data_IF_087264175999
#
_entry.id   IF_087264175999
#
_cell.length_a   1.000
_cell.length_b   1.000
_cell.length_c   1.000
_cell.angle_alpha   90.00
_cell.angle_beta   90.00
_cell.angle_gamma   90.00
#
_symmetry.space_group_name_H-M   'P 1'
#
loop_
_entity.id
_entity.type
_entity.pdbx_description
1 polymer ?
#
# COMPACT_ATOMS: atom_id res chain seq x y z
N UNK A 1 -16.45 -5.05 27.68
CA UNK A 1 -16.92 -4.20 26.40
C UNK A 1 -15.50 -3.75 25.29
N UNK A 2 -15.93 -4.14 23.90
CA UNK A 2 -15.19 -3.89 23.01
C UNK A 2 -15.23 -2.11 23.04
N UNK A 3 -14.07 -1.51 22.87
CA UNK A 3 -14.25 -0.16 22.85
C UNK A 3 -14.52 -0.25 21.21
N UNK A 4 -15.52 0.56 20.77
CA UNK A 4 -16.03 1.06 19.46
C UNK A 4 -15.00 1.67 18.57
N UNK A 5 -14.38 0.98 17.43
CA UNK A 5 -13.55 1.51 16.11
C UNK A 5 -13.34 3.08 16.15
N UNK A 6 -14.62 3.74 16.03
CA UNK A 6 -14.77 5.44 16.02
C UNK A 6 -14.80 5.79 17.36
N UNK A 7 -14.66 5.59 18.16
CA UNK A 7 -14.50 6.03 19.87
C UNK A 7 -13.17 6.76 19.90
N UNK A 8 -13.27 7.79 20.08
CA UNK A 8 -11.88 8.89 20.65
C UNK A 8 -11.16 8.15 21.69
N UNK A 9 -11.27 7.32 22.47
CA UNK A 9 -9.95 6.73 22.73
C UNK A 9 -9.74 5.70 21.97
N UNK A 10 -10.35 4.99 21.56
CA UNK A 10 -9.87 3.72 20.10
C UNK A 10 -8.62 4.76 19.64
N UNK A 11 -8.95 5.55 19.27
CA UNK A 11 -8.28 6.44 18.32
C UNK A 11 -7.15 7.04 18.28
N UNK A 12 -7.37 7.93 19.95
CA UNK A 12 -5.97 8.28 20.75
C UNK A 12 -4.78 6.90 21.17
N UNK A 13 -5.67 5.56 21.67
CA UNK A 13 -4.37 4.81 21.47
C UNK A 13 -4.24 4.27 20.18
N UNK A 14 -4.71 3.95 19.32
CA UNK A 14 -4.01 3.61 17.98
C UNK A 14 -3.13 4.42 17.44
N UNK A 15 -3.84 5.77 17.70
CA UNK A 15 -2.29 6.72 17.21
C UNK A 15 -1.28 6.85 17.35
N UNK A 16 -1.11 6.36 19.57
CA UNK A 16 0.13 6.94 20.04
C UNK A 16 0.56 5.21 19.41
N UNK A 17 0.11 4.14 19.64
CA UNK A 17 1.16 3.16 19.02
C UNK A 17 1.33 3.25 18.10
N UNK A 18 0.98 4.01 16.54
CA UNK A 18 1.35 3.75 15.98
C UNK A 18 2.47 4.85 15.70
N UNK A 19 2.65 6.04 16.18
CA UNK A 19 3.46 6.93 16.29
C UNK A 19 4.55 6.20 17.10
N UNK A 20 4.59 5.02 18.11
CA UNK A 20 5.55 4.39 18.66
C UNK A 20 6.50 3.66 17.67
N UNK A 21 5.56 2.76 16.85
CA UNK A 21 5.91 1.79 16.03
C UNK A 21 6.93 2.35 15.25
N UNK A 22 6.05 3.43 14.14
CA UNK A 22 7.22 4.66 13.11
C UNK A 22 8.38 5.22 14.00
N UNK A 23 8.34 5.32 15.01
CA UNK A 23 9.63 6.02 15.65
C UNK A 23 10.70 4.82 16.08
N UNK A 24 10.31 3.67 16.47
CA UNK A 24 10.83 2.42 16.73
C UNK A 24 11.37 2.23 15.37
N UNK A 25 10.78 1.91 14.46
CA UNK A 25 10.98 1.70 12.75
C UNK A 25 11.92 2.70 12.36
N UNK A 26 12.34 4.23 13.55
CA UNK A 26 13.12 5.19 12.54
C UNK A 26 12.61 5.90 10.97
N UNK A 27 10.93 5.65 10.78
CA UNK A 27 10.76 5.92 9.52
C UNK A 27 10.29 7.41 9.81
N UNK A 28 11.44 8.10 9.46
CA UNK A 28 11.43 9.66 9.66
C UNK A 28 10.83 10.32 8.40
N UNK A 29 10.03 9.91 7.52
CA UNK A 29 9.43 10.20 6.23
C UNK A 29 7.83 9.54 5.90
N UNK A 30 7.46 8.77 7.00
CA UNK A 30 6.18 8.35 7.30
C UNK A 30 4.67 9.32 7.73
N UNK A 31 4.09 9.68 7.19
CA UNK A 31 2.88 10.94 8.27
C UNK A 31 2.45 10.07 8.93
N UNK A 32 2.94 11.56 9.95
CA UNK A 32 1.73 10.57 11.13
C UNK A 32 0.52 10.09 11.46
N UNK A 33 -0.12 10.50 10.51
CA UNK A 33 -1.66 10.15 9.71
C UNK A 33 -1.60 8.34 9.10
N UNK A 34 -0.71 8.10 8.90
CA UNK A 34 -0.11 6.80 7.94
C UNK A 34 -0.17 5.94 9.29
N UNK A 35 -1.20 4.36 8.87
CA UNK A 35 -0.50 3.79 9.75
C UNK A 35 0.33 2.36 9.30
N UNK A 36 1.09 2.08 9.97
CA UNK A 36 2.12 0.59 9.40
C UNK A 36 1.86 0.05 10.63
N UNK A 37 1.31 -1.10 10.60
CA UNK A 37 1.55 -2.87 11.59
C UNK A 37 2.67 -2.82 11.74
N UNK A 38 3.12 -3.29 13.32
CA UNK A 38 3.76 -3.69 13.98
C UNK A 38 4.74 -4.39 13.06
N UNK A 39 4.41 -5.60 12.94
CA UNK A 39 5.26 -7.04 12.76
C UNK A 39 5.43 -6.64 10.99
N UNK A 40 5.17 -5.27 9.93
CA UNK A 40 5.93 -5.01 8.71
C UNK A 40 7.40 -5.26 8.84
N UNK A 41 8.52 -5.56 8.29
CA UNK A 41 9.10 -5.17 7.88
C UNK A 41 9.49 -4.45 6.61
N UNK A 42 9.96 -3.20 7.14
CA UNK A 42 10.18 -1.84 6.47
C UNK A 42 11.60 -1.17 6.52
N UNK A 43 11.87 -0.45 5.09
CA UNK A 43 13.27 0.07 4.88
C UNK A 43 13.42 1.19 5.91
N UNK A 44 14.02 1.99 6.31
CA UNK A 44 13.79 3.20 7.15
C UNK A 44 13.71 4.74 6.26
N UNK A 45 14.08 4.42 4.66
CA UNK A 45 13.91 5.75 4.01
C UNK A 45 12.42 5.12 3.61
N UNK A 46 11.48 4.33 3.50
CA UNK A 46 10.38 4.72 3.40
C UNK A 46 9.41 5.86 3.39
N UNK A 47 9.36 6.41 2.29
CA UNK A 47 8.49 7.72 2.05
C UNK A 47 6.73 7.08 1.78
N UNK A 48 5.90 7.80 3.12
CA UNK A 48 4.32 7.18 2.71
C UNK A 48 3.80 8.66 3.39
N UNK A 49 2.57 8.81 2.48
CA UNK A 49 2.04 10.65 2.21
C UNK A 49 0.81 9.65 3.58
N UNK A 50 -0.02 10.95 3.83
CA UNK A 50 -1.38 10.87 4.93
C UNK A 50 -2.06 9.58 4.34
N UNK A 51 -2.43 9.15 5.51
CA UNK A 51 -3.64 7.93 5.60
C UNK A 51 -3.11 6.48 4.83
N UNK A 52 -1.68 6.73 4.65
CA UNK A 52 -1.23 5.57 4.06
C UNK A 52 -1.87 3.93 4.67
N UNK A 53 -2.24 3.31 4.32
CA UNK A 53 -2.31 1.99 5.63
C UNK A 53 -1.24 0.86 5.04
N UNK A 54 -0.48 0.63 5.69
CA UNK A 54 0.14 -1.27 5.63
C UNK A 54 -0.42 -2.02 6.75
N UNK A 55 -0.65 -3.13 6.06
CA UNK A 55 -1.42 -4.20 6.61
C UNK A 55 -0.40 -4.99 7.42
N UNK A 56 -0.81 -6.30 7.72
CA UNK A 56 0.19 -7.03 8.17
C UNK A 56 1.18 -7.92 7.63
N UNK A 57 2.55 -7.66 8.20
CA UNK A 57 3.29 -8.71 7.35
C UNK A 57 4.01 -8.10 6.02
N UNK A 58 3.77 -6.79 5.90
CA UNK A 58 4.08 -6.33 4.81
C UNK A 58 5.82 -6.42 4.53
N UNK A 59 6.72 -6.43 3.71
CA UNK A 59 7.75 -6.67 3.13
C UNK A 59 8.28 -5.27 2.14
N UNK A 60 8.54 -4.38 2.68
CA UNK A 60 8.89 -3.55 1.75
C UNK A 60 10.65 -3.05 1.72
N UNK A 61 10.88 -2.97 0.80
CA UNK A 61 12.94 -2.89 0.52
C UNK A 61 12.56 -1.30 0.33
N UNK A 62 13.79 -0.83 0.32
CA UNK A 62 14.78 0.93 0.18
C UNK A 62 13.60 1.37 -1.30
N UNK A 63 14.15 2.68 -1.04
CA UNK A 63 13.71 3.43 -2.65
C UNK A 63 11.86 3.40 -2.59
N UNK A 64 11.53 3.38 -1.81
CA UNK A 64 9.72 3.32 -1.71
C UNK A 64 9.23 4.52 -1.81
N UNK A 65 7.88 4.97 -1.97
CA UNK A 65 7.08 5.91 -2.37
C UNK A 65 5.48 5.66 -2.25
N UNK A 66 4.66 5.68 -1.38
CA UNK A 66 3.80 5.11 -1.45
C UNK A 66 3.05 6.68 -1.24
N UNK A 67 1.93 7.03 -2.09
CA UNK A 67 1.25 8.42 -1.92
C UNK A 67 -0.30 8.29 -1.07
N UNK A 68 -1.16 9.23 -0.07
CA UNK A 68 -1.81 9.28 0.39
C UNK A 68 -2.94 8.02 -0.04
N UNK A 69 -3.53 7.78 1.40
CA UNK A 69 -4.90 6.99 1.16
C UNK A 69 -4.71 5.66 0.57
N UNK A 70 -3.51 5.55 0.29
CA UNK A 70 -3.13 4.32 -0.30
C UNK A 70 -3.11 2.86 0.54
N UNK A 71 -3.76 1.87 0.44
CA UNK A 71 -3.89 0.93 1.44
C UNK A 71 -3.34 -0.18 0.98
N UNK A 72 -2.35 -0.99 1.52
CA UNK A 72 -1.58 -2.11 1.19
C UNK A 72 -1.93 -3.11 2.37
N UNK A 73 -2.67 -4.28 1.39
CA UNK A 73 -3.39 -5.35 2.68
C UNK A 73 -2.16 -6.37 3.24
N UNK A 74 -2.45 -7.67 3.87
CA UNK A 74 -1.62 -8.08 4.68
C UNK A 74 -0.34 -8.61 3.21
N UNK A 75 1.01 -9.02 4.12
CA UNK A 75 1.48 -10.02 3.35
C UNK A 75 2.21 -9.27 1.79
N UNK A 76 1.98 -8.23 1.67
CA UNK A 76 2.35 -7.46 0.39
C UNK A 76 4.67 -7.21 0.40
N UNK A 77 4.74 -7.57 -0.53
CA UNK A 77 5.88 -7.74 -0.91
C UNK A 77 6.26 -6.28 -1.72
N UNK A 78 7.32 -5.98 -1.53
CA UNK A 78 7.68 -4.71 -2.77
C UNK A 78 9.56 -5.03 -2.62
N UNK A 79 9.73 -6.10 -3.49
CA UNK A 79 11.12 -6.86 -3.13
C UNK A 79 11.62 -6.63 -4.68
N UNK A 80 13.10 -6.94 -5.13
CA UNK A 80 13.73 -7.07 -6.55
C UNK A 80 14.76 -6.35 -6.29
N UNK A 81 15.94 -6.60 -7.45
CA UNK A 81 17.16 -5.95 -7.27
C UNK A 81 18.32 -6.60 -6.64
N UNK A 82 18.46 -7.53 -6.65
CA UNK A 82 19.21 -8.35 -5.06
C UNK A 82 20.50 -8.63 -4.99
N UNK A 83 20.73 -9.51 -7.14
CA UNK A 83 21.59 -9.62 -6.86
C UNK A 83 21.95 -9.58 -8.69
N UNK A 84 23.14 -9.01 -8.58
CA UNK A 84 23.86 -9.26 -10.51
C UNK A 84 23.80 -10.54 -10.82
N UNK A 85 22.89 -11.24 -11.60
CA UNK A 85 22.58 -12.39 -12.69
C UNK A 85 23.11 -12.22 -13.62
N UNK A 86 23.68 -11.64 -14.38
CA UNK A 86 24.03 -11.31 -15.58
C UNK A 86 25.40 -11.46 -15.80
N UNK A 87 26.36 -11.57 -15.13
CA UNK A 87 27.89 -12.03 -14.61
C UNK A 87 28.60 -13.06 -15.41
N UNK A 88 28.85 -13.11 -16.75
CA UNK A 88 29.13 -14.88 -16.69
C UNK A 88 30.50 -14.95 -16.17
N UNK A 89 30.65 -16.57 -15.56
CA UNK A 89 31.87 -16.64 -14.78
C UNK A 89 32.31 -16.43 -13.20
N UNK A 90 30.99 -15.54 -12.44
CA UNK A 90 31.00 -15.86 -11.22
C UNK A 90 29.83 -16.05 -10.60
N UNK A 91 29.59 -17.35 -9.88
CA UNK A 91 28.30 -17.37 -9.05
C UNK A 91 27.96 -16.03 -8.74
N UNK A 92 26.22 -16.19 -8.89
CA UNK A 92 25.26 -15.37 -8.45
C UNK A 92 25.40 -14.52 -6.96
N UNK A 93 25.75 -15.66 -6.44
CA UNK A 93 25.77 -14.78 -4.38
C UNK A 93 27.30 -14.01 -4.56
N UNK A 94 27.70 -14.04 -5.40
CA UNK A 94 29.36 -13.25 -5.61
C UNK A 94 29.86 -11.87 -6.57
N UNK A 95 28.59 -12.05 -7.54
CA UNK A 95 28.32 -11.14 -8.98
C UNK A 95 27.94 -10.05 -8.21
N UNK A 96 27.75 -9.38 -7.25
CA UNK A 96 27.05 -7.87 -6.56
C UNK A 96 26.30 -7.87 -6.29
N UNK A 97 25.64 -6.49 -6.89
CA UNK A 97 24.40 -5.85 -6.62
C UNK A 97 24.07 -4.99 -7.97
N UNK A 98 22.55 -5.12 -8.16
CA UNK A 98 22.99 -4.24 -9.35
C UNK A 98 22.23 -2.49 -8.82
N UNK A 99 22.36 -1.47 -9.60
CA UNK A 99 21.45 -0.57 -9.21
C UNK A 99 20.45 -0.97 -8.90
N UNK A 100 20.00 0.12 -7.48
CA UNK A 100 18.51 -0.13 -7.47
C UNK A 100 17.80 0.89 -7.48
N UNK A 101 16.21 0.12 -8.32
CA UNK A 101 15.65 1.21 -9.16
C UNK A 101 14.10 1.80 -7.67
N UNK A 102 13.87 3.00 -7.55
CA UNK A 102 12.71 3.29 -7.01
C UNK A 102 11.19 2.67 -7.43
N UNK A 103 10.68 2.22 -6.51
CA UNK A 103 9.15 1.97 -6.76
C UNK A 103 8.23 3.01 -6.24
N UNK A 104 7.51 3.50 -6.71
CA UNK A 104 6.47 4.35 -6.83
C UNK A 104 5.14 4.26 -6.80
N UNK A 105 4.26 4.32 -5.77
CA UNK A 105 2.64 4.00 -5.44
C UNK A 105 1.89 5.04 -5.46
N UNK A 106 1.42 5.68 -6.54
CA UNK A 106 0.47 6.61 -6.33
C UNK A 106 -0.89 6.76 -5.21
N UNK A 107 -1.47 7.77 -5.14
CA UNK A 107 -2.69 7.98 -4.17
C UNK A 107 -3.71 6.74 -4.59
N UNK A 108 -4.61 6.73 -3.42
CA UNK A 108 -5.68 5.32 -3.32
C UNK A 108 -5.38 4.57 -3.95
N UNK A 109 -3.83 3.71 -3.68
CA UNK A 109 -4.01 2.81 -4.61
C UNK A 109 -4.40 1.44 -3.72
N UNK A 110 -4.91 0.48 -4.05
CA UNK A 110 -5.39 -0.66 -3.69
C UNK A 110 -4.48 -2.13 -3.90
N UNK A 111 -3.62 -2.16 -2.58
CA UNK A 111 -3.10 -3.79 -3.37
C UNK A 111 -3.87 -5.14 -2.91
N UNK A 112 -4.05 -5.84 -3.09
CA UNK A 112 -4.91 -6.82 -2.54
C UNK A 112 -3.71 -7.84 -1.56
N UNK A 113 -4.26 -8.77 -1.05
CA UNK A 113 -3.60 -9.69 -0.39
C UNK A 113 -2.69 -10.00 -0.92
N UNK A 114 -1.19 -10.53 -0.63
CA UNK A 114 -0.15 -11.05 -1.17
C UNK A 114 0.28 -10.30 -2.04
N UNK A 115 -0.13 -9.48 -2.74
CA UNK A 115 0.74 -9.02 -3.78
C UNK A 115 2.36 -8.99 -3.76
N UNK A 116 2.41 -9.02 -5.29
CA UNK A 116 4.62 -8.99 -5.19
C UNK A 116 4.54 -8.15 -6.14
N UNK A 117 5.31 -6.77 -6.13
CA UNK A 117 5.49 -5.65 -6.82
C UNK A 117 7.11 -5.85 -7.20
N UNK A 118 7.67 -5.95 -7.88
CA UNK A 118 8.88 -5.94 -8.25
C UNK A 118 9.22 -4.49 -8.15
N UNK A 119 10.71 -4.27 -7.83
CA UNK A 119 11.01 -3.01 -7.54
C UNK A 119 11.21 -2.36 -9.09
N UNK A 120 11.69 -1.08 -9.23
CA UNK A 120 11.00 0.04 -10.23
C UNK A 120 10.04 0.07 -11.02
N UNK A 121 9.05 -0.14 -10.40
CA UNK A 121 7.63 -0.80 -10.67
C UNK A 121 7.17 0.78 -10.54
N UNK A 122 6.29 1.71 -11.00
CA UNK A 122 5.12 2.57 -11.14
C UNK A 122 3.71 1.55 -11.02
N UNK A 123 3.06 2.20 -9.92
CA UNK A 123 1.70 1.80 -9.98
C UNK A 123 1.10 3.32 -9.60
N UNK A 124 0.45 4.06 -11.11
CA UNK A 124 -0.34 5.09 -10.56
C UNK A 124 -2.01 5.23 -9.48
N UNK A 125 -2.52 6.48 -9.73
CA UNK A 125 -3.07 7.24 -8.51
C UNK A 125 -4.72 6.13 -9.39
N UNK A 126 -4.95 5.67 -8.16
CA UNK A 126 -6.42 4.89 -7.94
C UNK A 126 -6.30 3.63 -8.66
N UNK A 127 -5.19 3.20 -8.98
CA UNK A 127 -4.97 1.53 -9.38
C UNK A 127 -5.71 0.73 -8.19
N UNK A 128 -6.04 -0.48 -8.79
CA UNK A 128 -6.56 -1.64 -8.14
C UNK A 128 -5.61 -2.94 -8.40
N UNK A 129 -4.74 -3.56 -7.83
CA UNK A 129 -4.04 -5.21 -7.85
C UNK A 129 -4.71 -5.94 -6.70
N UNK A 130 -5.08 -7.17 -8.16
CA UNK A 130 -5.70 -8.01 -7.12
C UNK A 130 -4.98 -8.77 -6.52
N UNK A 131 -5.70 -9.75 -5.46
CA UNK A 131 -4.73 -10.67 -4.50
C UNK A 131 -4.12 -11.41 -4.88
N UNK A 132 -2.78 -11.92 -4.80
CA UNK A 132 -1.81 -12.71 -5.06
C UNK A 132 -1.28 -12.37 -6.65
N UNK A 133 -1.69 -11.60 -6.94
CA UNK A 133 -1.17 -10.62 -7.88
C UNK A 133 0.81 -10.50 -8.24
N UNK A 134 1.16 -10.77 -9.17
CA UNK A 134 3.00 -10.06 -9.80
C UNK A 134 2.94 -8.99 -10.51
N UNK A 135 3.50 -7.87 -9.92
CA UNK A 135 3.49 -6.92 -10.52
C UNK A 135 5.17 -6.71 -11.46
N UNK A 136 5.00 -7.03 -12.02
CA UNK A 136 6.72 -6.68 -13.08
C UNK A 136 6.44 -5.41 -14.26
N UNK A 137 5.30 -5.07 -14.41
CA UNK A 137 5.74 -3.40 -14.94
C UNK A 137 4.70 -2.47 -14.41
N UNK A 138 4.37 -1.26 -15.29
CA UNK A 138 4.12 -0.59 -14.42
C UNK A 138 2.74 -0.72 -14.83
N UNK A 139 2.08 0.22 -13.63
CA UNK A 139 0.52 -0.45 -13.76
C UNK A 139 0.08 1.62 -14.16
N UNK A 140 -1.42 1.51 -14.98
CA UNK A 140 -1.43 2.63 -15.48
C UNK A 140 -2.53 3.10 -13.75
N UNK A 141 -2.67 4.86 -14.04
CA UNK A 141 -3.86 5.24 -13.03
C UNK A 141 -5.29 4.74 -13.49
N UNK A 142 -5.74 4.90 -12.41
CA UNK A 142 -7.26 3.80 -12.55
C UNK A 142 -7.63 2.77 -13.39
N UNK A 143 -6.68 1.52 -13.42
CA UNK A 143 -6.64 0.15 -13.92
C UNK A 143 -6.97 -0.40 -12.66
N UNK A 144 -7.38 -1.93 -13.31
CA UNK A 144 -7.27 -2.91 -12.19
C UNK A 144 -6.58 -4.12 -12.99
N UNK A 145 -5.59 -4.50 -11.95
CA UNK A 145 -4.76 -5.71 -12.76
C UNK A 145 -5.06 -6.61 -11.78
N UNK A 146 -4.70 -8.16 -12.67
CA UNK A 146 -4.65 -8.80 -11.72
C UNK A 146 -3.38 -9.94 -12.28
N UNK A 147 -3.48 -11.31 -11.45
CA UNK A 147 -2.87 -12.35 -11.88
C UNK A 147 -1.00 -12.50 -11.99
N UNK A 148 -0.52 -13.66 -12.76
CA UNK A 148 1.09 -13.79 -12.30
C UNK A 148 1.60 -13.91 -13.54
N UNK A 149 2.34 -13.44 -14.39
CA UNK A 149 2.44 -11.73 -13.78
C UNK A 149 1.19 -11.24 -14.26
N UNK A 150 1.06 -10.14 -13.21
CA UNK A 150 -0.18 -8.83 -13.58
C UNK A 150 -0.37 -8.66 -14.75
N UNK A 151 -1.90 -8.73 -14.85
CA UNK A 151 -2.30 -8.01 -16.18
C UNK A 151 -3.39 -7.33 -16.19
N UNK A 152 -3.69 -6.36 -17.15
CA UNK A 152 -4.88 -5.64 -16.84
C UNK A 152 -6.23 -6.37 -17.47
N UNK A 153 -7.37 -5.83 -15.97
CA UNK A 153 -8.57 -6.85 -16.81
C UNK A 153 -9.82 -4.94 -17.07
N UNK A 154 -9.66 -4.52 -16.41
CA UNK A 154 -10.46 -3.22 -16.61
C UNK A 154 -10.12 -2.20 -16.42
N UNK A 155 -10.68 -0.59 -16.47
CA UNK A 155 -10.80 0.26 -15.52
C UNK A 155 -11.47 0.01 -14.12
N UNK A 156 -11.33 1.23 -13.16
CA UNK A 156 -11.69 1.03 -11.67
C UNK A 156 -13.38 1.73 -12.27
N UNK A 157 -13.19 2.67 -13.26
CA UNK A 157 -14.28 3.30 -12.88
C UNK A 157 -14.90 3.40 -14.11
N UNK A 158 -16.38 3.04 -14.70
CA UNK A 158 -17.39 2.60 -15.89
C UNK A 158 -17.30 3.97 -16.46
N UNK A 159 -17.31 5.06 -15.68
CA UNK A 159 -17.67 6.00 -16.31
C UNK A 159 -16.84 6.93 -16.51
N UNK A 160 -16.28 8.19 -17.45
CA UNK A 160 -15.34 8.47 -17.28
C UNK A 160 -15.24 9.70 -16.12
N UNK A 161 -16.52 10.45 -16.37
CA UNK A 161 -16.89 11.22 -14.91
C UNK A 161 -16.49 11.12 -13.55
N UNK A 162 -16.49 9.57 -13.08
CA UNK A 162 -16.28 9.62 -11.93
C UNK A 162 -15.27 9.54 -11.97
N UNK A 163 -14.03 9.06 -12.61
CA UNK A 163 -12.97 9.31 -12.35
C UNK A 163 -12.63 10.71 -12.47
N UNK A 164 -12.99 11.74 -13.24
CA UNK A 164 -12.78 12.77 -13.08
C UNK A 164 -13.31 13.75 -11.63
N UNK A 165 -14.14 13.41 -10.88
CA UNK A 165 -14.61 13.65 -9.68
C UNK A 165 -13.41 12.83 -8.27
N UNK A 166 -13.15 11.44 -9.11
CA UNK A 166 -12.06 11.21 -7.82
C UNK A 166 -10.84 11.69 -8.26
N UNK A 167 -10.62 12.24 -9.48
CA UNK A 167 -9.03 12.98 -9.43
C UNK A 167 -9.37 14.44 -8.95
N UNK A 168 -10.15 15.19 -8.79
CA UNK A 168 -10.80 16.39 -8.01
C UNK A 168 -10.72 16.53 -6.25
N UNK A 169 -11.22 15.60 -5.84
CA UNK A 169 -11.02 14.81 -4.79
C UNK A 169 -9.35 14.34 -4.71
N UNK A 170 -8.75 13.49 -5.09
CA UNK A 170 -7.12 13.56 -5.13
C UNK A 170 -6.74 14.56 -5.07
N UNK A 171 -6.72 15.79 -5.79
CA UNK A 171 -6.06 16.95 -6.02
C UNK A 171 -6.61 17.80 -4.78
N UNK A 172 -7.51 17.86 -4.53
CA UNK A 172 -7.99 18.24 -3.15
C UNK A 172 -7.67 18.29 -1.57
N UNK A 173 -7.82 19.20 -0.98
CA UNK A 173 -7.46 19.02 0.61
C UNK A 173 -7.54 17.63 1.28
N UNK A 174 -7.45 17.38 2.38
CA UNK A 174 -7.15 15.97 2.84
C UNK A 174 -8.46 16.12 3.69
N UNK A 175 -9.29 14.55 2.27
CA UNK A 175 -10.67 14.14 3.66
C UNK A 175 -10.22 13.37 4.40
N UNK A 176 -11.18 13.31 5.12
CA UNK A 176 -11.34 12.31 6.64
C UNK A 176 -12.59 12.13 6.57
N UNK A 177 -12.84 10.26 6.47
CA UNK A 177 -14.25 10.16 6.92
C UNK A 177 -14.09 9.15 7.50
N UNK A 178 -15.62 8.56 8.01
CA UNK A 178 -15.17 7.62 9.41
C UNK A 178 -14.60 6.08 8.42
N UNK A 179 -14.09 5.10 9.57
CA UNK A 179 -12.68 3.93 8.95
C UNK A 179 -14.57 3.21 8.66
N UNK A 180 -14.57 1.98 7.42
CA UNK A 180 -15.77 1.01 7.24
C UNK A 180 -16.03 0.22 8.65
N UNK A 181 -16.52 0.19 8.77
CA UNK A 181 -17.78 -0.72 9.87
C UNK A 181 -16.57 -2.49 9.50
N UNK A 182 -16.63 -3.16 10.44
CA UNK A 182 -16.49 -4.25 10.48
C UNK A 182 -17.52 -5.15 9.84
N UNK A 183 -17.31 -6.06 9.28
CA UNK A 183 -18.36 -7.49 8.15
C UNK A 183 -19.53 -7.59 9.62
N UNK A 184 -19.26 -7.66 11.11
CA UNK A 184 -20.29 -8.45 11.64
C UNK A 184 -20.93 -7.26 12.15
N UNK A 185 -20.78 -6.14 12.31
CA UNK A 185 -21.52 -5.18 12.52
C UNK A 185 -22.48 -4.65 11.50
N UNK A 186 -21.85 -4.77 10.09
CA UNK A 186 -23.18 -4.61 9.44
C UNK A 186 -24.14 -5.60 8.86
N UNK A 187 -23.67 -6.89 9.78
CA UNK A 187 -24.91 -8.15 9.61
C UNK A 187 -26.02 -7.59 10.73
N UNK A 188 -25.75 -7.56 11.44
CA UNK A 188 -26.85 -7.26 12.62
C UNK A 188 -27.28 -5.91 12.57
N UNK A 189 -27.26 -4.87 12.10
CA UNK A 189 -27.90 -3.90 10.85
C UNK A 189 -29.46 -4.31 10.16
N UNK A 190 -28.93 -5.21 9.47
CA UNK A 190 -29.80 -5.66 8.23
C UNK A 190 -30.98 -6.80 9.26
N UNK A 191 -30.38 -7.59 10.10
CA UNK A 191 -31.42 -8.25 11.22
C UNK A 191 -32.33 -7.91 11.80
N UNK A 192 -32.62 -6.55 11.80
CA UNK A 192 -33.28 -5.39 13.03
C UNK A 192 -34.75 -4.92 12.15
N UNK A 193 -34.98 -5.15 10.75
CA UNK A 193 -36.17 -4.64 10.44
C UNK A 193 -37.14 -5.55 9.73
#
# INVERSE_FOLDING_TARGET
MALSRSGRIYLRLRNARNRAVIARKRLGRVDPTAYVHPSCCVASDLVAGPYVFLGRHCNIAPLVTIDRYTMLASNIAIVGDDHNWSKPGVPMQFAGRPPQHTTTIGADVWLGHGVVVMRGVTIGDGAIVGAGAIVTADVPAYEVWAGTPARRLRDRFVHPADRGKHEVMLAGPLVRSAFAERREDSQRAVGDE
#
